data_IF_432462205489
#
_entry.id   IF_432462205489
#
_cell.length_a   1.000
_cell.length_b   1.000
_cell.length_c   1.000
_cell.angle_alpha   90.00
_cell.angle_beta   90.00
_cell.angle_gamma   90.00
#
_symmetry.space_group_name_H-M   'P 1'
#
loop_
_entity.id
_entity.type
_entity.pdbx_description
1 polymer ?
#
# COMPACT_ATOMS: atom_id res chain seq x y z
N UNK A 1 -46.84 -17.65 -36.11
CA UNK A 1 -47.27 -17.43 -34.55
C UNK A 1 -47.02 -18.86 -34.10
N UNK A 2 -47.15 -20.05 -34.96
CA UNK A 2 -47.11 -21.11 -33.80
C UNK A 2 -45.74 -21.97 -33.76
N UNK A 3 -44.88 -21.88 -34.51
CA UNK A 3 -43.17 -22.38 -34.20
C UNK A 3 -42.77 -22.15 -33.07
N UNK A 4 -42.50 -20.62 -32.67
CA UNK A 4 -41.25 -20.17 -31.51
C UNK A 4 -41.96 -20.97 -30.37
N UNK A 5 -43.45 -21.21 -30.14
CA UNK A 5 -44.01 -22.07 -28.59
C UNK A 5 -43.41 -23.31 -28.63
N UNK A 6 -43.34 -24.13 -29.20
CA UNK A 6 -42.94 -25.76 -29.72
C UNK A 6 -41.24 -25.83 -29.09
N UNK A 7 -40.53 -24.74 -29.67
CA UNK A 7 -39.13 -24.47 -29.91
C UNK A 7 -38.56 -24.31 -27.96
N UNK A 8 -39.24 -23.02 -27.05
CA UNK A 8 -39.05 -22.98 -26.02
C UNK A 8 -39.16 -24.02 -24.95
N UNK A 9 -40.34 -24.52 -25.40
CA UNK A 9 -40.92 -25.83 -24.44
C UNK A 9 -39.98 -27.03 -24.36
N UNK A 10 -39.08 -27.06 -25.85
CA UNK A 10 -38.15 -28.44 -25.97
C UNK A 10 -37.36 -27.88 -25.20
N UNK A 11 -36.29 -26.55 -25.62
CA UNK A 11 -35.46 -26.51 -25.35
C UNK A 11 -35.50 -26.76 -23.98
N UNK A 12 -36.22 -25.41 -22.49
CA UNK A 12 -36.80 -25.98 -21.40
C UNK A 12 -36.75 -27.85 -20.85
N UNK A 13 -37.37 -28.63 -21.75
CA UNK A 13 -37.55 -29.91 -21.21
C UNK A 13 -35.61 -30.50 -21.88
N UNK A 14 -35.15 -29.82 -22.39
CA UNK A 14 -33.66 -30.51 -22.44
C UNK A 14 -32.32 -30.02 -21.88
N UNK A 15 -32.93 -28.75 -21.22
CA UNK A 15 -31.64 -28.02 -19.92
C UNK A 15 -32.42 -28.67 -18.65
N UNK A 16 -33.49 -29.31 -18.29
CA UNK A 16 -34.11 -30.37 -17.17
C UNK A 16 -33.45 -31.47 -17.49
N UNK A 17 -33.48 -32.28 -18.71
CA UNK A 17 -32.88 -33.44 -18.36
C UNK A 17 -31.31 -33.24 -18.81
N UNK A 18 -30.39 -32.58 -19.02
CA UNK A 18 -29.14 -32.74 -19.48
C UNK A 18 -28.37 -31.96 -18.49
N UNK A 19 -29.04 -31.35 -17.57
CA UNK A 19 -28.29 -29.75 -17.11
C UNK A 19 -28.09 -28.50 -16.87
N UNK A 20 -27.72 -28.56 -18.94
CA UNK A 20 -27.35 -27.93 -19.35
C UNK A 20 -27.81 -26.42 -19.71
N UNK A 21 -27.27 -25.50 -19.07
CA UNK A 21 -27.82 -23.97 -19.00
C UNK A 21 -28.53 -23.62 -20.29
N UNK A 22 -29.97 -22.78 -20.10
CA UNK A 22 -30.74 -22.63 -20.87
C UNK A 22 -29.82 -21.76 -22.23
N UNK A 23 -29.01 -20.68 -21.85
CA UNK A 23 -28.27 -20.13 -22.27
C UNK A 23 -27.55 -20.50 -23.02
N UNK A 24 -26.74 -21.99 -23.10
CA UNK A 24 -26.40 -22.57 -24.27
C UNK A 24 -27.35 -23.00 -25.32
N UNK A 25 -28.10 -23.26 -25.38
CA UNK A 25 -29.34 -23.60 -26.65
C UNK A 25 -29.59 -22.09 -27.35
N UNK A 26 -30.03 -21.15 -26.35
CA UNK A 26 -29.61 -19.61 -26.83
C UNK A 26 -28.80 -19.44 -28.10
N UNK A 27 -27.58 -19.54 -27.58
CA UNK A 27 -26.24 -19.25 -28.25
C UNK A 27 -26.16 -20.21 -29.29
N UNK A 28 -26.83 -21.82 -29.24
CA UNK A 28 -26.21 -22.59 -30.50
C UNK A 28 -27.59 -22.44 -31.37
N UNK A 29 -28.82 -22.34 -31.14
CA UNK A 29 -29.83 -22.37 -32.14
C UNK A 29 -29.96 -20.82 -32.49
N UNK A 30 -29.69 -20.02 -32.01
CA UNK A 30 -30.25 -18.12 -32.29
C UNK A 30 -31.67 -18.18 -31.75
N UNK A 31 -32.23 -18.78 -30.73
CA UNK A 31 -33.45 -18.32 -30.54
C UNK A 31 -33.73 -17.74 -29.25
N UNK A 32 -34.33 -16.90 -28.66
CA UNK A 32 -34.61 -15.62 -27.99
C UNK A 32 -35.67 -16.36 -26.72
N UNK A 33 -35.03 -17.07 -26.11
CA UNK A 33 -36.24 -17.69 -24.95
C UNK A 33 -36.09 -16.89 -24.13
N UNK A 34 -37.21 -16.16 -23.41
CA UNK A 34 -37.30 -15.09 -22.74
C UNK A 34 -36.87 -15.93 -21.19
N UNK A 35 -35.82 -16.75 -21.02
CA UNK A 35 -35.39 -17.54 -19.65
C UNK A 35 -34.29 -16.66 -18.97
N UNK A 36 -34.50 -16.26 -17.66
CA UNK A 36 -33.74 -15.75 -16.96
C UNK A 36 -32.30 -16.59 -16.46
N UNK A 37 -31.20 -15.57 -17.93
CA UNK A 37 -30.12 -16.20 -17.78
C UNK A 37 -29.55 -16.38 -16.06
N UNK A 38 -29.33 -17.11 -15.72
CA UNK A 38 -28.59 -17.34 -14.13
C UNK A 38 -27.19 -18.13 -14.52
N UNK A 39 -26.25 -17.20 -13.59
CA UNK A 39 -25.21 -17.66 -13.44
C UNK A 39 -24.74 -18.54 -11.93
N UNK A 40 -24.22 -19.68 -12.08
CA UNK A 40 -23.76 -20.29 -10.62
C UNK A 40 -22.80 -19.87 -9.90
N UNK A 41 -21.73 -18.99 -10.72
CA UNK A 41 -21.00 -18.10 -10.12
C UNK A 41 -20.05 -16.75 -10.98
N UNK A 42 -19.13 -15.97 -10.34
CA UNK A 42 -19.18 -14.50 -11.17
C UNK A 42 -18.16 -14.95 -11.98
N UNK A 43 -17.16 -16.08 -12.20
CA UNK A 43 -16.31 -16.51 -13.28
C UNK A 43 -17.28 -16.62 -14.59
N UNK A 44 -18.13 -17.42 -14.46
CA UNK A 44 -19.03 -18.48 -15.96
C UNK A 44 -19.68 -16.95 -15.81
N UNK A 45 -20.17 -15.72 -15.67
CA UNK A 45 -20.97 -14.38 -15.84
C UNK A 45 -19.89 -13.85 -16.54
N UNK A 46 -18.75 -13.34 -15.87
CA UNK A 46 -17.86 -13.00 -16.41
C UNK A 46 -17.56 -13.24 -18.27
N UNK A 47 -16.89 -14.66 -18.10
CA UNK A 47 -16.87 -15.72 -19.35
C UNK A 47 -18.23 -15.47 -20.36
N UNK A 48 -18.88 -15.56 -20.09
CA UNK A 48 -20.37 -15.32 -20.97
C UNK A 48 -19.81 -14.14 -21.44
N UNK A 49 -19.68 -13.05 -20.74
CA UNK A 49 -20.19 -11.44 -21.33
C UNK A 49 -18.87 -11.28 -21.95
N UNK A 50 -17.42 -12.10 -21.68
CA UNK A 50 -16.48 -11.41 -22.58
C UNK A 50 -16.56 -12.10 -23.73
N UNK A 51 -17.77 -13.41 -24.07
CA UNK A 51 -17.41 -13.98 -25.46
C UNK A 51 -18.48 -13.22 -25.71
N UNK A 52 -19.51 -12.93 -25.48
CA UNK A 52 -20.99 -12.16 -25.86
C UNK A 52 -20.56 -10.70 -27.01
N UNK A 53 -19.48 -10.46 -25.51
CA UNK A 53 -18.90 -9.11 -26.30
C UNK A 53 -18.43 -9.19 -27.59
N UNK A 54 -17.07 -10.14 -27.49
CA UNK A 54 -16.48 -10.25 -28.94
C UNK A 54 -17.08 -10.27 -30.30
N UNK A 55 -18.51 -10.55 -29.82
CA UNK A 55 -19.08 -11.14 -30.92
C UNK A 55 -20.05 -9.99 -31.46
N UNK A 56 -19.94 -8.91 -30.69
CA UNK A 56 -20.79 -7.78 -30.69
C UNK A 56 -22.79 -7.82 -30.53
N UNK A 57 -22.83 -8.60 -29.59
CA UNK A 57 -24.20 -8.95 -29.97
C UNK A 57 -25.13 -8.05 -28.46
N UNK A 58 -25.20 -6.90 -28.55
CA UNK A 58 -25.19 -5.90 -27.63
C UNK A 58 -26.42 -6.38 -26.77
N UNK A 59 -27.75 -6.82 -27.04
CA UNK A 59 -28.79 -7.13 -26.18
C UNK A 59 -28.37 -7.79 -25.84
N UNK A 60 -28.04 -9.25 -25.60
CA UNK A 60 -27.34 -10.54 -25.14
C UNK A 60 -26.33 -10.15 -23.98
N UNK A 61 -25.15 -9.18 -24.34
CA UNK A 61 -24.27 -8.57 -23.47
C UNK A 61 -24.94 -8.10 -22.19
N UNK A 62 -26.03 -7.26 -22.77
CA UNK A 62 -26.73 -6.35 -21.61
C UNK A 62 -27.26 -7.49 -20.23
N UNK A 63 -28.30 -8.28 -21.24
CA UNK A 63 -28.48 -9.33 -19.68
C UNK A 63 -27.29 -9.79 -19.19
N UNK A 64 -26.75 -10.33 -20.10
CA UNK A 64 -25.25 -11.07 -18.93
C UNK A 64 -24.98 -10.03 -18.10
N UNK A 65 -24.72 -9.01 -18.37
CA UNK A 65 -24.26 -7.65 -17.95
C UNK A 65 -25.12 -7.62 -16.46
N UNK A 66 -26.38 -7.70 -16.64
CA UNK A 66 -27.45 -7.62 -15.81
C UNK A 66 -27.62 -8.58 -14.51
N UNK A 67 -27.41 -9.84 -15.27
CA UNK A 67 -27.42 -10.95 -14.24
C UNK A 67 -26.07 -11.00 -13.48
N UNK A 68 -25.08 -10.76 -14.60
CA UNK A 68 -23.62 -10.48 -13.51
C UNK A 68 -23.59 -9.60 -12.26
N UNK A 69 -24.53 -8.27 -12.27
CA UNK A 69 -24.39 -7.60 -11.19
C UNK A 69 -25.09 -7.90 -10.52
N UNK A 70 -26.14 -8.55 -10.33
CA UNK A 70 -27.08 -9.27 -9.22
C UNK A 70 -26.93 -9.75 -8.74
N UNK A 71 -26.18 -11.20 -9.12
CA UNK A 71 -25.12 -12.12 -8.43
C UNK A 71 -24.04 -11.94 -8.01
N UNK A 72 -23.33 -10.60 -8.31
CA UNK A 72 -21.92 -10.16 -7.57
C UNK A 72 -22.40 -9.48 -6.48
N UNK A 73 -23.93 -8.30 -6.36
CA UNK A 73 -24.63 -7.70 -5.64
C UNK A 73 -25.11 -8.55 -4.07
N UNK A 74 -25.23 -9.73 -4.73
CA UNK A 74 -25.94 -10.86 -3.65
C UNK A 74 -24.98 -11.50 -2.52
N UNK A 75 -23.38 -11.51 -3.60
CA UNK A 75 -22.18 -11.96 -2.81
C UNK A 75 -21.99 -10.64 -1.99
N UNK A 76 -21.98 -9.69 -1.94
CA UNK A 76 -21.09 -8.27 -1.47
C UNK A 76 -21.63 -8.84 0.38
N UNK A 77 -23.01 -9.26 0.54
CA UNK A 77 -23.72 -9.12 2.02
C UNK A 77 -22.98 -10.03 2.76
N UNK A 78 -22.33 -11.04 1.88
CA UNK A 78 -21.82 -12.71 2.66
C UNK A 78 -19.98 -12.27 2.90
N UNK A 79 -19.45 -11.35 2.25
CA UNK A 79 -18.18 -10.69 2.36
C UNK A 79 -17.97 -10.56 3.82
N UNK A 80 -16.67 -11.04 4.38
CA UNK A 80 -16.03 -11.21 5.95
C UNK A 80 -14.88 -11.28 5.82
N UNK A 81 -14.03 -11.10 4.83
CA UNK A 81 -12.81 -11.20 4.67
C UNK A 81 -12.14 -10.25 3.53
N UNK A 82 -10.89 -9.31 3.92
CA UNK A 82 -10.80 -8.52 2.83
C UNK A 82 -10.25 -9.35 1.54
N UNK A 83 -9.83 -10.53 1.28
CA UNK A 83 -9.42 -11.60 0.53
C UNK A 83 -10.33 -11.81 -0.91
N UNK A 84 -11.50 -12.09 0.21
CA UNK A 84 -13.18 -12.01 -0.48
C UNK A 84 -13.55 -10.60 -0.74
N UNK A 85 -13.44 -10.03 -0.07
CA UNK A 85 -14.31 -8.14 -1.08
C UNK A 85 -12.87 -7.95 -2.18
N UNK A 86 -11.95 -8.43 -2.23
CA UNK A 86 -11.05 -8.38 -3.39
C UNK A 86 -11.06 -8.98 -4.55
N UNK A 87 -11.46 -10.51 -4.39
CA UNK A 87 -11.40 -11.08 -4.67
C UNK A 87 -12.86 -10.99 -5.90
N UNK A 88 -14.35 -10.77 -4.97
CA UNK A 88 -15.41 -9.77 -4.97
C UNK A 88 -15.28 -9.13 -6.32
N UNK A 89 -14.28 -7.66 -6.22
CA UNK A 89 -13.98 -6.63 -6.84
C UNK A 89 -13.31 -7.22 -8.19
N UNK A 90 -12.62 -8.17 -7.91
CA UNK A 90 -11.80 -8.33 -9.58
C UNK A 90 -12.79 -9.11 -10.45
N UNK A 91 -13.76 -9.41 -9.80
CA UNK A 91 -14.99 -10.70 -10.52
C UNK A 91 -16.29 -9.56 -11.09
N UNK A 92 -16.21 -8.60 -10.50
CA UNK A 92 -17.44 -7.63 -10.44
C UNK A 92 -17.22 -6.88 -11.81
N UNK A 93 -18.32 -6.67 -12.60
CA UNK A 93 -18.18 -5.99 -14.03
C UNK A 93 -18.09 -4.71 -13.63
N UNK A 94 -17.05 -3.67 -14.53
CA UNK A 94 -15.88 -2.46 -14.03
C UNK A 94 -16.90 -1.67 -14.02
N UNK A 95 -16.51 -0.35 -13.06
CA UNK A 95 -17.75 0.73 -12.71
C UNK A 95 -19.23 -0.06 -12.14
N UNK A 96 -18.99 -1.01 -12.32
CA UNK A 96 -20.97 -1.36 -11.58
C UNK A 96 -20.67 -1.36 -9.81
N UNK A 97 -22.04 -1.23 -9.34
CA UNK A 97 -22.52 -1.07 -8.03
C UNK A 97 -21.92 -1.93 -6.92
N UNK A 98 -21.91 -3.84 -7.30
CA UNK A 98 -21.45 -4.67 -6.56
C UNK A 98 -20.13 -4.14 -6.66
N UNK A 99 -19.32 -3.81 -7.79
CA UNK A 99 -17.61 -3.39 -7.52
C UNK A 99 -17.44 -2.36 -6.94
N UNK A 100 -18.14 -0.90 -6.62
CA UNK A 100 -17.95 -0.32 -5.64
C UNK A 100 -18.07 -0.65 -4.04
N UNK A 101 -19.29 -1.40 -3.97
CA UNK A 101 -19.43 -2.15 -2.37
C UNK A 101 -18.82 -2.83 -2.05
N UNK A 102 -18.08 -3.87 -3.54
CA UNK A 102 -16.71 -4.92 -2.53
C UNK A 102 -15.36 -3.70 -2.27
N UNK A 103 -15.47 -2.90 -2.94
CA UNK A 103 -14.34 -1.55 -2.23
C UNK A 103 -14.83 -0.83 -1.28
N UNK A 104 -16.20 -0.61 -0.75
CA UNK A 104 -16.38 -0.10 0.67
C UNK A 104 -15.87 -1.00 1.93
N UNK A 105 -16.58 -2.42 1.24
CA UNK A 105 -16.06 -3.71 2.21
C UNK A 105 -14.82 -3.83 2.21
N UNK A 106 -13.93 -3.61 1.16
CA UNK A 106 -12.13 -3.49 0.91
C UNK A 106 -11.67 -2.71 2.43
N UNK A 107 -12.38 -1.76 2.31
CA UNK A 107 -12.02 -0.33 3.18
C UNK A 107 -12.08 -0.68 4.53
N UNK A 108 -13.43 -1.23 4.45
CA UNK A 108 -13.95 -1.46 5.90
C UNK A 108 -13.05 -2.49 6.61
N UNK A 109 -12.53 -3.40 5.88
CA UNK A 109 -11.82 -4.88 6.76
C UNK A 109 -10.38 -4.55 6.41
N UNK A 110 -9.93 -3.55 5.55
CA UNK A 110 -8.24 -3.06 6.04
C UNK A 110 -8.15 -3.47 7.17
N UNK A 111 -6.78 -3.89 7.66
CA UNK A 111 -6.22 -3.95 8.49
C UNK A 111 -4.81 -3.81 8.83
N UNK A 112 -4.24 -3.46 7.60
CA UNK A 112 -2.72 -2.71 7.73
C UNK A 112 -2.77 -1.57 6.69
N UNK A 113 -1.64 -0.48 6.65
CA UNK A 113 -1.55 0.25 6.04
C UNK A 113 -1.50 -0.05 4.72
N UNK A 114 -0.67 -0.77 4.42
CA UNK A 114 -0.46 -1.30 3.21
C UNK A 114 -1.37 -1.58 2.51
N UNK A 115 -3.09 -2.60 2.99
CA UNK A 115 -3.78 -2.35 2.24
C UNK A 115 -4.54 -1.00 1.94
N UNK A 116 -4.63 -0.43 2.70
CA UNK A 116 -5.41 0.79 2.50
C UNK A 116 -4.98 1.75 1.81
N UNK A 117 -3.73 1.90 1.95
CA UNK A 117 -2.78 2.66 0.91
C UNK A 117 -3.22 2.26 -0.51
N UNK A 118 -3.06 1.00 -0.80
CA UNK A 118 -3.57 -0.03 -1.76
C UNK A 118 -4.93 -0.09 -2.46
N UNK A 119 -5.60 0.61 -1.65
CA UNK A 119 -7.29 0.83 -2.30
C UNK A 119 -7.25 2.01 -2.27
N UNK A 120 -6.73 3.30 -1.72
CA UNK A 120 -6.69 4.63 -1.78
C UNK A 120 -6.03 5.17 -3.40
N UNK A 121 -4.77 4.40 -3.79
CA UNK A 121 -4.18 4.30 -4.92
C UNK A 121 -5.05 3.47 -6.08
N UNK A 122 -6.15 2.42 -5.82
CA UNK A 122 -6.93 1.81 -6.83
C UNK A 122 -8.03 2.14 -7.11
N UNK A 123 -8.68 3.14 -6.20
CA UNK A 123 -9.91 4.17 -6.44
C UNK A 123 -9.88 5.52 -7.29
N UNK A 124 -10.81 6.06 -8.11
CA UNK A 124 -10.47 6.94 -8.71
C UNK A 124 -10.64 7.95 -8.09
N UNK A 125 -9.44 9.11 -8.22
CA UNK A 125 -9.19 10.01 -7.50
C UNK A 125 -10.51 11.10 -7.07
N UNK A 126 -10.34 11.69 -5.60
CA UNK A 126 -11.37 12.61 -5.41
C UNK A 126 -12.89 12.17 -5.37
N UNK A 127 -12.85 10.38 -5.64
CA UNK A 127 -14.01 9.50 -5.42
C UNK A 127 -14.74 9.90 -3.84
N UNK A 128 -15.65 9.82 -3.24
CA UNK A 128 -16.08 9.07 -1.92
C UNK A 128 -15.13 7.90 -1.29
N UNK A 129 -14.92 7.02 -2.46
CA UNK A 129 -13.98 5.72 -2.05
C UNK A 129 -12.90 6.29 -2.01
N UNK A 130 -11.95 7.47 -2.35
CA UNK A 130 -10.78 8.09 -1.93
C UNK A 130 -10.82 8.34 -0.84
N UNK A 131 -11.88 9.04 -0.21
CA UNK A 131 -11.71 9.99 1.24
C UNK A 131 -12.13 9.01 1.65
N UNK A 132 -12.80 7.91 2.00
CA UNK A 132 -12.58 6.50 2.73
C UNK A 132 -11.44 5.60 3.14
N UNK A 133 -11.05 5.42 1.63
CA UNK A 133 -9.96 4.64 1.60
C UNK A 133 -8.74 5.45 2.73
N UNK A 134 -8.37 6.87 2.18
CA UNK A 134 -7.53 7.86 2.99
C UNK A 134 -7.81 7.92 4.69
N UNK A 135 -9.22 8.27 4.90
CA UNK A 135 -9.74 8.05 5.83
C UNK A 135 -9.18 6.65 7.09
N UNK A 136 -8.99 5.38 6.65
CA UNK A 136 -8.75 4.33 7.08
C UNK A 136 -7.20 4.36 7.23
N UNK A 137 -6.60 4.74 5.82
CA UNK A 137 -5.24 4.80 6.38
C UNK A 137 -4.69 5.65 6.99
N UNK A 138 -5.11 6.97 7.14
CA UNK A 138 -4.95 7.53 8.44
C UNK A 138 -5.26 7.30 9.63
N UNK A 139 -5.95 6.55 9.69
CA UNK A 139 -6.37 5.53 11.55
C UNK A 139 -5.54 4.58 11.56
N UNK A 140 -5.54 3.93 10.46
CA UNK A 140 -4.01 2.46 10.70
C UNK A 140 -2.81 3.33 10.95
N UNK A 141 -2.86 4.31 10.29
CA UNK A 141 -1.12 4.84 10.39
C UNK A 141 -1.22 6.28 11.63
N UNK A 142 -2.02 6.70 12.42
CA UNK A 142 -2.07 6.92 13.96
C UNK A 142 -2.18 5.76 14.69
N UNK A 143 -2.69 4.64 14.70
CA UNK A 143 -2.31 3.89 15.37
C UNK A 143 -0.91 3.54 15.37
N UNK A 144 -0.54 3.24 14.26
CA UNK A 144 0.71 2.49 14.26
C UNK A 144 1.65 3.67 14.85
N UNK A 145 1.16 5.07 14.91
CA UNK A 145 2.10 5.99 15.51
C UNK A 145 2.85 5.80 16.94
N UNK A 146 1.74 5.22 17.19
CA UNK A 146 1.22 5.19 18.63
C UNK A 146 2.40 4.03 19.39
N UNK A 147 2.77 3.37 19.30
CA UNK A 147 3.47 2.04 18.97
C UNK A 147 4.80 2.43 18.53
N UNK A 148 5.14 3.78 18.32
CA UNK A 148 6.68 4.06 18.02
C UNK A 148 7.69 3.66 19.20
N UNK A 149 8.43 3.17 19.08
CA UNK A 149 9.52 2.86 20.22
C UNK A 149 11.27 2.79 19.87
N UNK A 150 11.28 2.85 18.41
CA UNK A 150 13.02 3.31 17.67
C UNK A 150 12.56 4.23 16.52
N UNK A 151 14.15 4.53 15.99
CA UNK A 151 14.26 5.56 14.84
C UNK A 151 13.70 4.69 13.79
N UNK A 152 13.70 3.97 13.39
CA UNK A 152 13.46 3.04 12.67
C UNK A 152 12.09 2.78 11.94
N UNK A 153 11.61 2.93 13.64
CA UNK A 153 9.66 2.82 13.47
C UNK A 153 9.21 3.84 13.31
N UNK A 154 9.66 5.10 13.45
CA UNK A 154 9.68 6.70 13.31
C UNK A 154 9.44 6.44 12.06
N UNK A 155 10.92 6.39 11.17
CA UNK A 155 11.25 6.42 9.87
C UNK A 155 9.99 5.78 8.98
N UNK A 156 10.08 4.64 9.49
CA UNK A 156 9.06 3.78 8.60
C UNK A 156 7.41 4.46 8.85
N UNK A 157 6.55 4.78 9.64
CA UNK A 157 5.87 5.43 10.24
C UNK A 157 5.60 6.69 9.64
N UNK A 158 6.44 7.16 9.45
CA UNK A 158 6.87 9.09 8.64
C UNK A 158 6.47 8.31 7.32
N UNK A 159 7.31 7.51 6.19
CA UNK A 159 7.10 7.13 4.85
C UNK A 159 5.50 6.28 4.72
N UNK A 160 5.16 5.78 5.51
CA UNK A 160 4.00 4.68 5.16
C UNK A 160 2.95 5.81 5.83
N UNK A 161 2.92 6.77 6.08
CA UNK A 161 1.84 7.85 6.42
C UNK A 161 1.54 8.21 5.41
N UNK A 162 -0.08 9.07 5.13
CA UNK A 162 -0.46 9.96 4.13
C UNK A 162 0.16 11.54 4.43
N UNK A 163 0.66 11.81 2.63
CA UNK A 163 1.43 13.18 2.49
C UNK A 163 0.95 13.81 3.17
N UNK A 164 -0.47 14.21 3.60
CA UNK A 164 -0.64 15.65 4.18
C UNK A 164 -1.92 15.19 5.60
N UNK A 165 -1.48 14.09 6.08
CA UNK A 165 -2.52 13.56 7.27
C UNK A 165 -1.56 14.29 8.57
N UNK A 166 -2.45 14.38 9.50
CA UNK A 166 -1.75 14.23 11.27
C UNK A 166 -1.39 12.76 11.71
N UNK A 167 -1.33 11.90 10.83
CA UNK A 167 -0.38 10.80 11.09
C UNK A 167 1.19 10.77 10.68
N UNK A 168 0.97 11.49 9.58
CA UNK A 168 2.76 11.93 9.24
C UNK A 168 3.42 13.06 9.73
N UNK A 169 2.42 14.32 10.33
CA UNK A 169 3.24 15.06 11.59
C UNK A 169 3.51 14.71 12.10
N UNK A 170 2.49 13.44 13.49
CA UNK A 170 2.48 12.69 14.55
C UNK A 170 3.93 11.46 14.76
N UNK A 171 3.83 11.19 13.37
CA UNK A 171 5.04 10.48 13.18
C UNK A 171 6.40 10.78 12.94
N UNK A 172 6.72 12.23 12.07
CA UNK A 172 7.40 13.06 12.11
C UNK A 172 8.20 13.62 13.86
N UNK A 173 7.34 14.34 14.22
CA UNK A 173 7.21 14.55 15.72
C UNK A 173 7.90 13.68 16.98
N UNK A 174 7.48 12.14 16.80
CA UNK A 174 7.87 10.95 17.81
C UNK A 174 9.15 10.19 16.81
N UNK A 175 9.38 10.72 15.74
CA UNK A 175 10.44 10.25 15.36
C UNK A 175 11.31 11.59 15.75
N UNK A 176 11.69 12.56 15.72
CA UNK A 176 12.57 13.91 15.85
C UNK A 176 12.80 13.77 17.20
N UNK A 177 11.37 13.59 18.41
CA UNK A 177 12.03 13.44 20.10
C UNK A 177 12.47 11.97 20.30
N UNK A 178 12.65 10.85 19.47
CA UNK A 178 13.56 9.95 19.31
C UNK A 178 14.95 9.91 18.88
N UNK A 179 15.24 10.62 17.66
CA UNK A 179 16.39 11.15 17.68
C UNK A 179 17.48 12.03 18.29
N UNK A 180 16.49 13.30 19.09
CA UNK A 180 16.86 14.14 20.15
C UNK A 180 17.57 13.43 21.56
N UNK A 181 16.49 12.29 21.68
CA UNK A 181 16.78 11.94 22.91
C UNK A 181 18.15 10.55 22.52
N UNK A 182 17.98 9.91 21.14
CA UNK A 182 19.21 9.30 21.34
C UNK A 182 20.67 10.16 21.01
N UNK A 183 20.58 11.39 20.07
CA UNK A 183 21.27 12.46 20.27
C UNK A 183 22.16 13.03 21.72
N UNK A 184 21.07 13.16 22.83
CA UNK A 184 21.53 13.81 23.67
C UNK A 184 22.28 12.64 24.68
N UNK A 185 22.41 10.99 24.38
CA UNK A 185 22.41 10.43 24.87
C UNK A 185 23.97 9.38 23.98
N UNK A 186 24.09 9.55 23.30
CA UNK A 186 25.83 9.56 22.07
C UNK A 186 26.23 10.14 23.27
N UNK A 187 27.60 9.34 23.01
CA UNK A 187 28.90 9.87 23.76
C UNK A 187 30.19 9.72 22.94
N UNK A 188 30.03 9.17 21.70
CA UNK A 188 31.12 8.89 21.07
C UNK A 188 30.71 9.27 19.35
N UNK A 189 32.10 9.26 18.78
CA UNK A 189 31.84 10.51 17.09
C UNK A 189 31.32 9.04 16.46
N UNK A 190 31.52 7.57 16.44
CA UNK A 190 30.49 6.40 15.70
C UNK A 190 29.35 6.29 16.21
N UNK A 191 29.37 6.77 17.46
CA UNK A 191 27.23 6.84 17.80
C UNK A 191 26.87 7.44 16.85
N UNK A 192 27.65 8.95 16.88
CA UNK A 192 26.97 9.76 15.85
C UNK A 192 26.69 9.55 14.56
N UNK A 193 27.56 9.22 13.73
CA UNK A 193 27.78 8.55 12.21
C UNK A 193 26.55 7.54 12.37
N UNK A 194 26.73 6.46 12.94
CA UNK A 194 25.72 5.68 13.15
C UNK A 194 23.84 6.25 12.91
N UNK A 195 23.93 7.44 13.55
CA UNK A 195 22.54 8.28 14.17
C UNK A 195 22.34 8.85 12.52
N UNK A 196 23.55 9.28 12.38
CA UNK A 196 23.19 10.42 11.20
C UNK A 196 22.70 9.72 9.50
N UNK A 197 22.39 8.92 10.01
CA UNK A 197 21.75 7.91 8.42
C UNK A 197 19.86 7.45 8.74
N UNK A 198 19.78 7.66 10.13
CA UNK A 198 18.30 7.47 10.55
C UNK A 198 17.51 8.45 11.18
N UNK A 199 18.35 9.68 11.33
CA UNK A 199 17.38 10.75 11.96
C UNK A 199 16.54 11.85 10.90
N UNK A 200 15.89 12.39 11.74
CA UNK A 200 14.61 13.77 10.26
C UNK A 200 15.76 14.60 10.23
N UNK A 201 15.53 14.85 8.81
CA UNK A 201 16.40 16.08 8.33
C UNK A 201 16.40 17.24 9.55
N UNK A 202 15.18 18.01 10.07
CA UNK A 202 15.18 18.91 11.25
C UNK A 202 15.98 18.76 12.05
N UNK A 203 16.67 17.84 12.54
CA UNK A 203 17.60 16.96 13.71
C UNK A 203 18.85 17.22 13.37
N UNK A 204 19.80 17.66 11.98
CA UNK A 204 20.68 17.02 11.75
C UNK A 204 21.76 18.32 12.07
N UNK A 205 21.42 19.48 12.55
CA UNK A 205 22.31 20.64 13.06
C UNK A 205 21.86 20.35 14.59
N UNK A 206 21.36 19.63 15.28
CA UNK A 206 21.90 19.47 16.59
C UNK A 206 22.80 18.02 16.63
N UNK A 207 22.40 17.26 15.55
CA UNK A 207 23.11 16.09 15.69
C UNK A 207 24.86 16.75 15.23
N UNK A 208 25.37 17.53 14.28
CA UNK A 208 26.02 17.97 13.77
C UNK A 208 26.95 18.76 15.18
N UNK A 209 26.44 19.50 15.45
CA UNK A 209 26.72 20.72 16.66
C UNK A 209 27.43 19.52 18.16
N UNK A 210 26.94 18.42 17.84
CA UNK A 210 27.40 17.70 19.43
C UNK A 210 28.48 16.46 18.88
N UNK A 211 28.00 16.41 17.82
CA UNK A 211 29.14 15.46 16.79
C UNK A 211 30.27 16.07 17.04
N UNK A 212 30.41 17.84 16.61
CA UNK A 212 31.79 18.19 16.28
C UNK A 212 32.48 18.21 17.65
N UNK A 213 31.38 18.42 18.98
CA UNK A 213 32.42 18.83 20.21
C UNK A 213 32.61 17.09 20.77
N UNK A 214 32.33 16.25 20.16
CA UNK A 214 32.67 14.68 20.29
C UNK A 214 34.00 14.47 19.95
N UNK A 215 33.91 14.77 18.70
CA UNK A 215 35.68 15.04 17.76
C UNK A 215 36.34 15.78 18.08
N UNK A 216 36.25 17.16 18.71
CA UNK A 216 36.76 17.69 19.55
C UNK A 216 37.76 17.48 20.59
N UNK A 217 36.99 16.41 21.63
CA UNK A 217 37.28 15.80 22.83
C UNK A 217 38.07 14.87 22.50
N UNK A 218 37.73 13.73 21.44
CA UNK A 218 38.51 12.76 20.99
C UNK A 218 39.58 13.29 20.68
N UNK A 219 39.97 14.11 19.90
CA UNK A 219 41.25 14.46 19.02
C UNK A 219 42.23 15.09 20.16
N UNK A 220 41.77 15.02 21.08
CA UNK A 220 42.90 15.40 22.18
C UNK A 220 43.47 13.93 22.91
N UNK A 221 43.01 13.07 22.62
CA UNK A 221 43.65 11.99 23.41
C UNK A 221 44.04 11.19 22.27
N UNK A 222 43.90 11.36 20.49
CA UNK A 222 44.67 11.15 19.32
C UNK A 222 46.07 11.16 19.59
N UNK A 223 46.86 9.81 19.92
CA UNK A 223 48.34 9.54 19.79
C UNK A 223 48.75 9.40 18.34
N UNK A 224 48.22 8.44 17.75
CA UNK A 224 49.04 7.28 16.91
C UNK A 224 48.51 8.11 14.90
N UNK A 225 48.84 8.15 14.36
CA UNK A 225 48.31 8.59 12.85
C UNK A 225 47.32 7.27 12.51
N UNK A 226 47.03 6.22 12.97
CA UNK A 226 45.99 5.83 12.74
C UNK A 226 44.91 5.78 12.78
N UNK A 227 44.44 6.45 14.59
CA UNK A 227 43.68 6.48 15.64
C UNK A 227 43.30 8.28 15.10
N UNK A 228 44.27 9.06 14.36
CA UNK A 228 43.52 10.18 14.07
C UNK A 228 42.88 9.79 12.04
N UNK A 229 43.28 9.13 11.55
CA UNK A 229 42.70 9.05 10.33
C UNK A 229 41.51 8.08 10.53
N UNK A 230 40.98 7.18 11.97
CA UNK A 230 39.75 6.62 11.83
C UNK A 230 38.97 8.07 12.17
N UNK A 231 39.01 8.40 13.20
CA UNK A 231 38.87 9.41 13.55
C UNK A 231 38.16 10.82 12.52
N UNK A 232 39.07 10.86 11.27
CA UNK A 232 38.96 11.96 10.35
C UNK A 232 37.51 10.88 9.77
N UNK A 233 37.69 10.12 9.50
CA UNK A 233 36.59 9.04 8.58
C UNK A 233 35.55 8.81 9.05
N UNK A 234 35.18 8.93 10.79
CA UNK A 234 34.16 9.14 11.12
C UNK A 234 33.16 10.24 11.70
N UNK A 235 34.21 11.60 11.23
CA UNK A 235 33.67 12.95 11.46
C UNK A 235 33.34 14.19 10.33
N UNK A 236 32.78 14.46 10.53
CA UNK A 236 32.38 15.67 9.32
C UNK A 236 33.42 15.93 8.68
N UNK A 237 34.00 16.33 7.89
CA UNK A 237 34.83 16.50 6.77
C UNK A 237 35.16 18.25 6.86
N UNK A 238 33.90 18.66 6.76
CA UNK A 238 34.16 20.09 6.48
C UNK A 238 33.90 21.22 7.88
N UNK A 239 34.27 20.35 9.44
CA UNK A 239 34.12 20.84 10.35
C UNK A 239 35.51 21.24 10.68
N UNK A 240 35.57 22.55 12.08
CA UNK A 240 36.91 22.74 12.53
C UNK A 240 37.48 21.55 12.90
N UNK A 241 36.39 20.37 13.85
CA UNK A 241 36.97 19.23 14.11
C UNK A 241 38.06 18.60 12.82
N UNK A 242 37.15 18.96 11.70
CA UNK A 242 37.82 18.03 10.64
C UNK A 242 39.07 18.45 10.12
N UNK A 243 39.34 20.12 10.40
CA UNK A 243 40.80 20.79 9.82
C UNK A 243 41.78 19.96 11.09
N UNK A 244 40.99 20.43 12.52
CA UNK A 244 41.94 20.09 13.51
C UNK A 244 42.30 18.77 13.68
N UNK A 245 41.78 17.61 13.28
CA UNK A 245 42.15 16.34 12.86
C UNK A 245 43.52 15.97 11.78
N UNK A 246 43.07 16.61 10.42
CA UNK A 246 44.21 16.74 9.68
C UNK A 246 45.11 17.72 10.23
N UNK A 247 45.31 18.84 11.52
CA UNK A 247 46.32 19.38 12.20
C UNK A 247 47.25 18.50 13.40
N UNK A 248 46.54 17.83 13.67
CA UNK A 248 46.90 16.28 14.49
C UNK A 248 47.63 15.44 13.98
N UNK A 249 46.88 14.65 12.40
CA UNK A 249 47.73 14.13 12.00
C UNK A 249 49.20 14.69 11.44
N UNK A 250 48.99 15.82 10.98
CA UNK A 250 50.69 16.37 10.76
C UNK A 250 52.05 16.82 11.60
N UNK A 251 51.25 17.07 12.93
CA UNK A 251 51.92 16.59 14.19
C UNK A 251 52.27 15.13 14.86
N UNK A 252 51.56 14.53 14.44
CA UNK A 252 51.85 13.25 14.76
C UNK A 252 53.20 12.28 13.75
N UNK A 253 53.05 12.90 12.61
CA UNK A 253 53.75 12.50 11.67
C UNK A 253 54.99 13.15 11.47
N UNK A 254 55.20 14.34 11.95
CA UNK A 254 56.45 15.35 12.09
C UNK A 254 57.12 14.91 13.15
N UNK A 255 56.38 14.31 14.50
CA UNK A 255 57.16 14.03 15.36
C UNK A 255 57.55 12.62 15.63
N UNK A 256 57.12 11.58 14.56
CA UNK A 256 57.64 10.24 13.84
C UNK A 256 59.33 10.23 13.92
N UNK A 257 60.85 9.38 14.32
CA UNK A 257 61.64 9.73 13.69
C UNK A 257 61.88 9.03 12.40
#
# INVERSE_FOLDING_TARGET
MKEGKDLEAIVLALSEETGIQIGFFERALGIDVQSNLSFGTLFEAKGAYLFVSAEKRDKCAERIMASWEQLALAKVKNVATFEEAKALRDYSPHGSEARKQAMTKMIELASTIVEAEKIYHDVEHRSPLAKQALAKWEELALEQVKLISTLEEGKRAYDSSPSCGEAKEQALAKWEELALAMIEQASTVSEMRMLSVSIPHCSVDLLEAKWEKLALIQIKQVSTLEEAKDLYYNTLSDGEAGEEILRKMVDIFSASP
#
